data_IF_120840645118
#
_entry.id   IF_120840645118
#
_cell.length_a   1.000
_cell.length_b   1.000
_cell.length_c   1.000
_cell.angle_alpha   90.00
_cell.angle_beta   90.00
_cell.angle_gamma   90.00
#
_symmetry.space_group_name_H-M   'P 1'
#
loop_
_entity.id
_entity.type
_entity.pdbx_description
1 polymer ?
#
# COMPACT_ATOMS: atom_id res chain seq x y z
N UNK A 1 -1.06 -10.17 21.52
CA UNK A 1 -0.48 -10.13 21.23
C UNK A 1 1.06 -9.38 22.57
N UNK A 2 1.71 -10.04 22.45
CA UNK A 2 3.12 -9.21 23.71
C UNK A 2 4.68 -9.57 22.32
N UNK A 3 4.94 -8.23 22.74
CA UNK A 3 6.29 -8.47 21.46
C UNK A 3 7.25 -8.37 22.95
N UNK A 4 8.58 -9.03 22.81
CA UNK A 4 9.42 -9.31 23.92
C UNK A 4 10.66 -8.29 23.82
N UNK A 5 10.60 -7.86 22.28
CA UNK A 5 11.79 -6.41 21.72
C UNK A 5 10.90 -5.53 21.07
N UNK A 6 11.53 -4.44 20.48
CA UNK A 6 10.80 -3.42 18.98
C UNK A 6 11.41 -4.26 18.18
N UNK A 7 12.31 -4.63 18.10
CA UNK A 7 12.58 -5.85 16.57
C UNK A 7 11.82 -6.55 16.43
N UNK A 8 10.91 -7.37 17.24
CA UNK A 8 9.87 -8.46 17.58
C UNK A 8 8.92 -7.71 16.38
N UNK A 9 8.38 -6.74 16.78
CA UNK A 9 7.36 -5.76 16.69
C UNK A 9 7.22 -5.14 14.93
N UNK A 10 8.54 -4.99 14.66
CA UNK A 10 8.81 -4.20 13.60
C UNK A 10 9.14 -5.30 12.12
N UNK A 11 9.31 -6.79 12.67
CA UNK A 11 9.66 -7.63 11.65
C UNK A 11 8.32 -8.58 11.61
N UNK A 12 7.20 -8.35 12.91
CA UNK A 12 6.15 -8.60 12.90
C UNK A 12 5.23 -7.70 11.69
N UNK A 13 5.54 -6.24 11.98
CA UNK A 13 4.78 -5.14 10.50
C UNK A 13 5.07 -5.11 9.60
N UNK A 14 6.64 -5.87 9.64
CA UNK A 14 7.12 -6.39 7.62
C UNK A 14 6.49 -7.97 7.43
N UNK A 15 6.28 -8.52 8.00
CA UNK A 15 5.76 -9.84 7.92
C UNK A 15 4.18 -9.58 7.12
N UNK A 16 3.26 -8.72 7.99
CA UNK A 16 2.19 -8.40 7.14
C UNK A 16 2.17 -7.33 6.51
N UNK A 17 2.45 -6.60 6.21
CA UNK A 17 2.50 -5.50 5.08
C UNK A 17 3.61 -5.88 3.62
N UNK A 18 4.74 -6.84 4.02
CA UNK A 18 4.81 -6.91 2.80
C UNK A 18 3.83 -8.24 1.77
N UNK A 19 4.52 -8.25 0.78
CA UNK A 19 3.66 -8.78 -0.40
C UNK A 19 3.73 -10.68 0.09
N UNK A 20 2.78 -11.49 -0.31
CA UNK A 20 2.99 -12.45 0.15
C UNK A 20 3.78 -13.43 -1.08
N UNK A 21 4.77 -14.16 -0.14
CA UNK A 21 5.51 -15.03 -1.13
C UNK A 21 5.17 -15.83 -1.92
N UNK A 22 4.58 -15.64 -3.19
CA UNK A 22 4.16 -16.98 -3.92
C UNK A 22 5.16 -17.97 -3.67
N UNK A 23 5.08 -19.32 -4.18
CA UNK A 23 5.83 -20.59 -4.29
C UNK A 23 6.97 -19.98 -5.51
N UNK A 24 7.15 -19.59 -6.65
CA UNK A 24 7.80 -18.98 -7.30
C UNK A 24 8.97 -17.85 -6.37
N UNK A 25 8.29 -16.89 -5.76
CA UNK A 25 9.03 -15.96 -5.06
C UNK A 25 9.88 -16.65 -4.40
N UNK A 26 9.34 -17.49 -2.96
CA UNK A 26 10.34 -18.52 -2.53
C UNK A 26 11.32 -18.82 -2.73
N UNK A 27 11.15 -19.62 -4.43
CA UNK A 27 11.79 -20.55 -4.72
C UNK A 27 13.02 -19.53 -5.44
N UNK A 28 12.79 -18.50 -5.43
CA UNK A 28 13.92 -17.19 -6.80
C UNK A 28 14.56 -17.24 -4.89
N UNK A 29 14.10 -16.57 -4.43
CA UNK A 29 14.19 -15.87 -2.88
C UNK A 29 15.55 -16.91 -2.24
N UNK A 30 15.03 -18.36 -2.15
CA UNK A 30 16.17 -19.21 -1.46
C UNK A 30 17.09 -19.12 -2.73
N UNK A 31 17.13 -19.36 -3.76
CA UNK A 31 17.90 -19.77 -5.04
C UNK A 31 19.16 -17.89 -4.59
N UNK A 32 18.25 -16.89 -4.45
CA UNK A 32 19.41 -15.84 -4.35
C UNK A 32 20.19 -15.65 -2.79
N UNK A 33 19.50 -16.20 -1.86
CA UNK A 33 20.13 -16.38 -0.58
C UNK A 33 21.29 -17.49 -0.47
N UNK A 34 21.07 -18.63 -0.99
CA UNK A 34 21.44 -19.60 -1.38
C UNK A 34 23.25 -18.68 -1.92
N UNK A 35 23.18 -18.42 -3.13
CA UNK A 35 24.08 -17.50 -3.67
C UNK A 35 24.70 -16.50 -2.64
N UNK A 36 24.14 -15.70 -2.02
CA UNK A 36 24.90 -14.95 -0.93
C UNK A 36 25.67 -15.80 -0.05
N UNK A 37 25.15 -16.68 0.65
CA UNK A 37 26.06 -17.17 1.74
C UNK A 37 27.30 -18.35 0.23
N UNK A 38 26.82 -18.35 -0.51
CA UNK A 38 28.30 -19.41 -0.93
C UNK A 38 29.15 -18.23 -1.31
N UNK A 39 28.94 -16.99 -2.02
CA UNK A 39 29.66 -15.82 -2.63
C UNK A 39 29.90 -14.96 -1.01
N UNK A 40 29.39 -15.49 0.47
CA UNK A 40 30.03 -14.46 1.64
C UNK A 40 31.06 -14.77 1.94
N UNK A 41 32.33 -13.68 2.05
CA UNK A 41 33.72 -14.07 2.16
C UNK A 41 33.61 -13.46 4.36
N UNK A 42 32.67 -13.45 5.13
CA UNK A 42 32.44 -12.89 6.58
C UNK A 42 31.66 -14.38 6.87
N UNK A 43 31.87 -14.65 8.31
CA UNK A 43 31.29 -15.82 8.84
C UNK A 43 29.93 -14.92 9.12
N UNK A 44 29.90 -13.58 9.77
CA UNK A 44 28.76 -13.09 10.22
C UNK A 44 27.57 -12.78 8.99
N UNK A 45 28.21 -12.48 7.98
CA UNK A 45 27.32 -12.43 6.86
C UNK A 45 27.01 -13.70 6.35
N UNK A 46 27.71 -14.41 6.50
CA UNK A 46 26.83 -16.10 6.62
C UNK A 46 26.22 -16.46 6.97
N UNK A 47 26.06 -16.24 8.60
CA UNK A 47 25.62 -16.25 9.40
C UNK A 47 23.59 -16.26 9.35
N UNK A 48 23.88 -14.49 8.81
CA UNK A 48 22.78 -13.87 8.63
C UNK A 48 21.91 -14.42 7.54
N UNK A 49 22.24 -14.57 5.92
CA UNK A 49 22.18 -14.95 4.67
C UNK A 49 21.17 -17.19 5.16
N UNK A 50 22.30 -17.63 6.14
CA UNK A 50 21.76 -18.96 6.77
C UNK A 50 20.58 -19.03 7.34
N UNK A 51 20.38 -17.86 7.88
CA UNK A 51 18.83 -17.84 9.21
C UNK A 51 18.15 -17.42 8.27
N UNK A 52 18.06 -16.32 7.19
CA UNK A 52 17.10 -16.03 6.17
C UNK A 52 17.10 -17.32 5.27
N UNK A 53 17.61 -18.21 4.87
CA UNK A 53 16.94 -19.40 4.34
C UNK A 53 16.51 -20.13 5.31
N UNK A 54 16.77 -20.23 6.34
CA UNK A 54 16.07 -21.55 7.22
C UNK A 54 14.72 -20.86 7.62
N UNK A 55 14.14 -19.02 7.55
CA UNK A 55 13.16 -18.89 7.71
C UNK A 55 12.39 -18.86 6.54
N UNK A 56 12.50 -19.41 5.34
CA UNK A 56 11.97 -19.29 3.85
C UNK A 56 11.80 -20.73 3.94
N UNK A 57 12.53 -21.77 4.13
CA UNK A 57 12.55 -23.14 4.28
C UNK A 57 11.00 -23.73 5.54
N UNK A 58 11.35 -23.14 6.97
CA UNK A 58 10.43 -23.10 7.59
C UNK A 58 9.09 -22.29 7.16
N UNK A 59 8.76 -21.70 6.26
CA UNK A 59 7.85 -20.84 5.54
C UNK A 59 7.09 -21.78 4.47
N UNK A 60 8.25 -22.33 3.90
CA UNK A 60 8.39 -22.95 2.71
C UNK A 60 7.14 -24.79 3.07
N UNK A 61 7.73 -25.09 4.30
CA UNK A 61 6.93 -26.47 4.85
C UNK A 61 6.00 -25.99 5.34
N UNK A 62 5.30 -25.03 6.02
CA UNK A 62 4.26 -24.73 6.68
C UNK A 62 3.09 -25.47 5.77
N UNK A 63 1.85 -25.51 6.72
CA UNK A 63 0.49 -26.04 6.27
C UNK A 63 -0.05 -24.75 6.00
N UNK A 64 0.02 -23.80 5.94
CA UNK A 64 -0.80 -22.62 5.61
C UNK A 64 0.10 -22.57 3.81
N UNK A 65 1.54 -22.18 3.84
CA UNK A 65 2.24 -22.75 2.13
C UNK A 65 1.47 -23.27 1.38
N UNK A 66 1.77 -24.55 1.77
CA UNK A 66 1.42 -26.02 1.40
C UNK A 66 -0.42 -26.04 1.15
N UNK A 67 -0.99 -25.31 1.81
CA UNK A 67 -2.54 -25.19 1.46
C UNK A 67 -3.06 -23.97 0.49
N UNK A 68 -1.56 -23.01 -0.01
CA UNK A 68 -2.22 -21.94 -0.85
C UNK A 68 -2.71 -20.90 -0.39
N UNK A 69 -2.92 -21.04 1.23
CA UNK A 69 -3.10 -19.63 1.80
C UNK A 69 -2.06 -18.81 2.35
N UNK A 70 -1.95 -18.14 1.32
CA UNK A 70 -1.25 -16.75 1.40
C UNK A 70 -1.74 -15.13 1.76
N UNK A 71 -1.91 -15.03 2.56
CA UNK A 71 -2.42 -13.46 2.68
C UNK A 71 -1.98 -12.25 2.20
N UNK A 72 -2.54 -11.93 1.30
CA UNK A 72 -1.96 -10.61 0.42
C UNK A 72 -1.90 -9.96 1.32
N UNK A 73 -0.51 -8.96 1.33
CA UNK A 73 0.23 -8.63 1.74
C UNK A 73 -0.22 -6.97 1.80
N UNK A 74 -0.45 -6.02 3.39
CA UNK A 74 -1.24 -4.51 3.02
C UNK A 74 -0.38 -3.94 1.98
N UNK A 75 0.49 -3.65 1.94
CA UNK A 75 1.30 -2.67 0.73
C UNK A 75 0.64 -2.98 -0.32
N UNK A 76 0.22 -4.59 -0.25
CA UNK A 76 -0.22 -5.01 -2.54
C UNK A 76 -1.53 -3.91 -2.34
N UNK A 77 -2.67 -4.39 -1.09
CA UNK A 77 -3.86 -3.89 -1.09
C UNK A 77 -3.63 -2.36 -1.41
N UNK A 78 -2.71 -1.57 -0.83
CA UNK A 78 -2.66 -0.38 -0.37
C UNK A 78 -2.32 0.18 -2.30
N UNK A 79 -1.53 -0.40 -3.10
CA UNK A 79 -0.20 -0.07 -4.12
C UNK A 79 -1.76 -0.65 -5.31
N UNK A 80 -2.41 -1.31 -4.87
CA UNK A 80 -2.98 -2.14 -6.03
C UNK A 80 -4.94 -0.81 -5.88
N UNK A 81 -5.13 0.02 -4.67
CA UNK A 81 -6.48 0.74 -4.46
C UNK A 81 -5.76 1.62 -5.02
N UNK A 82 -4.65 2.25 -4.88
CA UNK A 82 -3.37 3.18 -5.54
C UNK A 82 -3.40 3.32 -7.16
N UNK A 83 -3.49 2.71 -7.58
CA UNK A 83 -3.47 2.32 -9.24
C UNK A 83 -4.85 2.42 -9.94
N UNK A 84 -6.15 1.56 -9.21
CA UNK A 84 -7.36 1.89 -9.52
C UNK A 84 -7.81 2.87 -9.40
N UNK A 85 -7.41 3.30 -8.27
CA UNK A 85 -7.91 4.71 -8.12
C UNK A 85 -6.91 5.83 -9.06
N UNK A 86 -6.17 6.21 -9.25
CA UNK A 86 -5.05 6.50 -10.13
C UNK A 86 -5.82 6.98 -11.22
N UNK A 87 -5.97 5.77 -11.87
CA UNK A 87 -6.48 5.28 -13.18
C UNK A 87 -7.79 6.25 -13.50
N UNK A 88 -9.07 5.78 -12.43
CA UNK A 88 -10.23 6.18 -12.35
C UNK A 88 -10.11 8.05 -12.23
N UNK A 89 -9.22 8.66 -11.32
CA UNK A 89 -9.10 9.69 -11.43
C UNK A 89 -8.96 10.50 -12.85
N UNK A 90 -7.78 9.93 -13.63
CA UNK A 90 -7.37 9.85 -14.76
C UNK A 90 -8.44 10.59 -15.88
N UNK A 91 -9.25 9.21 -15.73
CA UNK A 91 -10.60 9.12 -16.54
C UNK A 91 -11.83 10.19 -16.30
N UNK A 92 -11.33 10.86 -15.01
CA UNK A 92 -12.91 11.55 -14.74
C UNK A 92 -12.45 12.91 -14.43
N UNK A 93 -11.04 13.26 -15.15
CA UNK A 93 -10.56 14.85 -15.21
C UNK A 93 -9.86 15.25 -16.04
N UNK A 94 -10.15 14.09 -17.44
CA UNK A 94 -9.41 14.53 -18.63
C UNK A 94 -11.20 13.99 -19.71
N UNK A 95 -11.12 14.98 -20.37
CA UNK A 95 -12.36 14.96 -21.41
C UNK A 95 -12.20 14.76 -22.97
N UNK A 96 -12.43 13.08 -22.88
CA UNK A 96 -12.06 12.44 -24.38
C UNK A 96 -13.15 12.39 -24.94
N UNK A 97 -12.60 12.66 -26.45
CA UNK A 97 -13.54 12.93 -27.53
C UNK A 97 -14.15 11.27 -28.01
N UNK A 98 -13.84 10.02 -27.51
CA UNK A 98 -14.85 9.17 -27.31
C UNK A 98 -14.50 8.85 -25.69
N UNK A 99 -15.92 8.03 -25.42
CA UNK A 99 -16.37 7.24 -24.19
C UNK A 99 -16.16 5.68 -24.12
N UNK A 100 -15.18 5.70 -24.40
CA UNK A 100 -15.13 3.47 -24.73
C UNK A 100 -15.64 2.89 -23.26
N UNK A 101 -15.81 3.68 -22.14
CA UNK A 101 -16.14 3.25 -20.90
C UNK A 101 -18.09 2.86 -21.32
N UNK A 102 -18.72 3.74 -22.01
CA UNK A 102 -20.15 3.86 -22.29
C UNK A 102 -20.25 3.21 -23.69
N UNK A 103 -19.13 3.74 -24.51
CA UNK A 103 -19.05 2.86 -25.88
C UNK A 103 -18.93 1.21 -26.12
N UNK A 104 -18.26 0.47 -25.01
CA UNK A 104 -17.82 -0.91 -24.97
C UNK A 104 -18.01 -1.66 -23.65
N UNK A 105 -18.79 -2.66 -23.92
CA UNK A 105 -19.47 -3.49 -23.05
C UNK A 105 -18.16 -3.84 -22.08
N UNK A 106 -17.43 -4.24 -22.48
CA UNK A 106 -15.58 -4.58 -22.13
C UNK A 106 -15.09 -3.93 -21.50
N UNK A 107 -15.31 -2.44 -21.88
CA UNK A 107 -14.09 -1.82 -20.88
C UNK A 107 -15.23 -0.97 -19.80
N UNK A 108 -16.97 -1.18 -20.19
CA UNK A 108 -17.38 -0.72 -18.74
C UNK A 108 -17.25 -1.75 -18.03
N UNK A 109 -17.51 -2.71 -18.15
CA UNK A 109 -17.05 -4.32 -17.23
C UNK A 109 -15.52 -3.93 -16.61
N UNK A 110 -14.52 -3.27 -17.04
CA UNK A 110 -13.14 -3.29 -16.10
C UNK A 110 -13.42 -2.22 -15.85
N UNK A 111 -13.97 -0.85 -15.83
CA UNK A 111 -14.21 0.45 -15.23
C UNK A 111 -15.10 -0.35 -13.85
N UNK A 112 -15.76 -0.98 -13.93
CA UNK A 112 -16.91 -0.99 -13.09
C UNK A 112 -15.99 -2.07 -12.04
N UNK A 113 -15.51 -2.99 -12.54
CA UNK A 113 -14.72 -4.24 -11.92
C UNK A 113 -13.34 -3.24 -10.89
N UNK A 114 -13.20 -2.57 -11.48
CA UNK A 114 -11.92 -1.33 -10.82
C UNK A 114 -12.75 -0.50 -9.69
N UNK A 115 -13.76 -0.30 -9.66
CA UNK A 115 -14.55 0.65 -8.32
C UNK A 115 -14.98 -0.71 -7.86
N UNK A 116 -15.26 -1.61 -8.16
CA UNK A 116 -15.59 -2.92 -6.97
C UNK A 116 -14.00 -3.29 -6.21
N UNK A 117 -12.71 -3.06 -7.06
CA UNK A 117 -12.04 -3.28 -6.75
C UNK A 117 -11.49 -2.58 -5.43
N UNK A 118 -11.47 -1.52 -5.67
CA UNK A 118 -11.45 -0.31 -4.69
C UNK A 118 -11.79 -0.75 -3.47
N UNK A 119 -13.35 -0.66 -3.38
CA UNK A 119 -14.51 -0.53 -1.96
C UNK A 119 -14.01 -1.85 -1.67
N UNK A 120 -13.89 -2.82 -2.38
CA UNK A 120 -13.69 -4.36 -1.68
C UNK A 120 -12.52 -4.43 -0.85
N UNK A 121 -11.10 -3.24 -1.23
CA UNK A 121 -9.75 -3.00 -0.77
C UNK A 121 -10.08 -2.38 0.17
N UNK A 122 -10.82 -1.44 0.81
CA UNK A 122 -11.19 -0.61 1.59
C UNK A 122 -11.80 -1.82 2.94
N UNK A 123 -12.56 -2.00 2.57
CA UNK A 123 -13.25 -3.48 3.13
C UNK A 123 -12.14 -4.85 3.90
N UNK A 124 -11.34 -4.86 3.02
CA UNK A 124 -10.05 -5.97 3.70
C UNK A 124 -9.71 -4.86 4.74
N UNK A 125 -9.05 -4.07 4.52
CA UNK A 125 -7.49 -3.10 5.13
C UNK A 125 -8.57 -2.64 6.48
N UNK A 126 -9.40 -2.37 6.14
CA UNK A 126 -10.55 -2.05 7.93
C UNK A 126 -11.77 -2.86 8.24
N UNK A 127 -11.16 -4.45 7.73
CA UNK A 127 -12.01 -5.46 8.57
C UNK A 127 -11.57 -5.76 10.12
N UNK A 128 -12.98 -5.88 10.83
CA UNK A 128 -13.18 -5.59 11.93
C UNK A 128 -12.91 -7.11 12.50
N UNK A 129 -13.16 -8.36 11.54
CA UNK A 129 -12.93 -9.70 11.84
C UNK A 129 -11.38 -9.41 12.83
N UNK A 130 -10.80 -10.08 14.08
CA UNK A 130 -10.31 -10.47 14.56
C UNK A 130 -9.10 -11.49 14.34
N UNK A 131 -9.64 -12.42 12.83
CA UNK A 131 -8.83 -13.67 12.38
C UNK A 131 -7.85 -12.64 11.12
N UNK A 132 -8.60 -11.89 10.69
CA UNK A 132 -7.57 -11.29 9.30
C UNK A 132 -6.57 -10.44 9.78
N UNK A 133 -5.45 -9.98 9.09
CA UNK A 133 -4.41 -9.33 8.97
C UNK A 133 -4.94 -8.26 8.48
N UNK A 134 -5.85 -7.36 8.72
CA UNK A 134 -6.30 -6.05 8.00
C UNK A 134 -5.12 -4.74 8.75
N UNK A 135 -5.01 -3.75 8.42
CA UNK A 135 -4.35 -2.58 8.69
C UNK A 135 -4.81 -2.04 9.90
N UNK A 136 -6.09 -1.99 10.16
CA UNK A 136 -6.71 -1.77 11.60
C UNK A 136 -6.30 -2.64 12.88
N UNK A 137 -6.10 -4.19 12.77
CA UNK A 137 -5.99 -4.98 13.55
C UNK A 137 -4.23 -4.46 13.87
N UNK A 138 -3.56 -4.21 12.47
CA UNK A 138 -2.39 -4.37 12.47
C UNK A 138 -1.49 -2.91 13.59
N UNK A 139 -2.78 -1.64 13.27
CA UNK A 139 -2.18 -0.31 13.60
C UNK A 139 -2.98 -0.58 15.48
N UNK A 140 -3.82 -1.20 15.59
CA UNK A 140 -4.43 -1.47 16.71
C UNK A 140 -3.35 -2.28 17.95
N UNK A 141 -2.74 -3.09 16.85
CA UNK A 141 -1.93 -3.63 17.81
C UNK A 141 -0.41 -3.03 17.99
N UNK A 142 0.10 -2.42 17.47
CA UNK A 142 1.38 -1.23 17.25
C UNK A 142 1.59 -0.05 17.69
N UNK A 143 0.49 0.67 16.97
CA UNK A 143 0.81 1.87 17.36
C UNK A 143 0.90 2.43 19.11
N UNK A 144 0.66 1.69 19.79
CA UNK A 144 0.44 1.62 21.59
C UNK A 144 2.53 1.59 21.32
N UNK A 145 3.00 1.03 21.08
CA UNK A 145 4.18 0.31 21.15
C UNK A 145 5.16 1.58 20.19
N UNK A 146 5.20 2.15 19.19
CA UNK A 146 5.46 2.91 18.28
C UNK A 146 5.19 4.66 19.32
N UNK A 147 3.79 4.72 19.57
CA UNK A 147 4.08 5.74 20.67
C UNK A 147 4.69 5.28 21.83
N UNK A 148 5.26 4.79 22.34
CA UNK A 148 6.07 4.47 23.65
C UNK A 148 7.70 4.74 23.32
N UNK A 149 7.94 4.39 21.63
CA UNK A 149 9.14 4.93 21.41
C UNK A 149 9.18 6.00 20.26
N UNK A 150 8.20 7.54 20.75
CA UNK A 150 8.36 8.38 20.17
C UNK A 150 8.38 8.40 18.77
N UNK A 151 8.02 7.10 17.93
CA UNK A 151 8.07 6.90 16.63
C UNK A 151 6.71 7.91 16.11
N UNK A 152 5.67 8.39 17.11
CA UNK A 152 4.60 8.63 16.35
C UNK A 152 3.86 9.53 17.25
N UNK A 153 3.46 10.97 17.38
CA UNK A 153 2.64 11.63 18.41
C UNK A 153 2.05 11.13 18.78
N UNK A 154 1.41 11.85 19.84
CA UNK A 154 -0.10 11.20 21.17
C UNK A 154 -1.29 11.69 20.21
N UNK A 155 -1.31 13.04 19.59
CA UNK A 155 -2.71 13.85 19.18
C UNK A 155 -2.90 12.62 17.55
N UNK A 156 -1.64 12.34 16.94
CA UNK A 156 -1.64 11.62 15.51
C UNK A 156 -2.93 10.56 16.14
N UNK A 157 -1.68 9.57 17.04
CA UNK A 157 -2.68 8.09 17.68
C UNK A 157 -3.86 8.06 17.91
N UNK A 158 -3.96 9.30 19.03
CA UNK A 158 -5.39 9.61 19.48
C UNK A 158 -6.68 9.73 17.98
N UNK A 159 -6.16 10.83 17.11
CA UNK A 159 -6.86 11.12 15.98
C UNK A 159 -7.43 9.24 15.52
N UNK A 160 -6.54 8.73 14.86
CA UNK A 160 -6.11 7.67 14.41
C UNK A 160 -7.49 6.84 15.68
N UNK A 161 -7.00 6.37 16.39
CA UNK A 161 -7.96 5.54 16.69
C UNK A 161 -9.36 5.86 17.02
N UNK A 162 -9.11 7.24 17.10
CA UNK A 162 -11.14 7.92 17.80
C UNK A 162 -11.50 7.50 15.96
N UNK A 163 -10.96 7.53 15.01
CA UNK A 163 -11.71 7.36 13.36
C UNK A 163 -11.73 6.21 13.30
N UNK A 164 -11.10 5.20 14.04
CA UNK A 164 -11.14 3.48 13.89
C UNK A 164 -12.67 3.16 15.40
N UNK A 165 -13.17 4.30 15.76
CA UNK A 165 -13.78 3.69 16.54
C UNK A 165 -15.00 2.74 16.02
N UNK A 166 -15.60 1.77 16.72
CA UNK A 166 -16.39 1.01 16.09
C UNK A 166 -18.19 1.55 15.56
N UNK A 167 -18.53 2.42 16.78
CA UNK A 167 -19.61 3.22 16.72
C UNK A 167 -19.70 4.76 15.89
N UNK A 168 -18.74 5.25 16.61
CA UNK A 168 -18.71 7.07 16.02
C UNK A 168 -17.69 6.71 15.67
N UNK A 169 -16.74 6.37 14.92
CA UNK A 169 -15.35 6.65 13.86
C UNK A 169 -16.02 6.85 12.82
N UNK A 170 -14.70 7.27 11.85
CA UNK A 170 -15.05 7.85 10.24
C UNK A 170 -15.07 6.67 9.61
N UNK A 171 -15.09 5.29 9.95
CA UNK A 171 -15.14 4.15 9.39
C UNK A 171 -16.29 3.46 9.62
N UNK A 172 -17.26 3.74 9.34
CA UNK A 172 -18.74 3.28 9.57
C UNK A 172 -19.92 3.55 8.30
N UNK A 173 -20.73 2.59 7.98
CA UNK A 173 -21.89 3.00 6.97
C UNK A 173 -22.29 4.46 7.26
N UNK A 174 -22.42 5.41 8.12
CA UNK A 174 -22.67 6.68 8.18
C UNK A 174 -21.50 7.52 7.73
N UNK A 175 -20.53 7.51 8.18
CA UNK A 175 -19.30 8.05 8.29
C UNK A 175 -18.29 7.97 7.23
N UNK A 176 -18.63 6.54 6.69
CA UNK A 176 -17.34 6.35 5.56
C UNK A 176 -18.15 6.36 4.12
N UNK A 177 -18.24 6.97 3.04
CA UNK A 177 -18.96 6.81 1.69
C UNK A 177 -18.20 5.46 1.43
N UNK A 178 -16.76 4.95 1.44
CA UNK A 178 -16.72 3.96 1.21
C UNK A 178 -16.99 2.67 1.65
N UNK A 179 -17.16 2.36 2.39
CA UNK A 179 -17.64 1.29 2.93
C UNK A 179 -19.09 1.52 3.38
N UNK A 180 -19.67 2.54 2.99
CA UNK A 180 -21.42 2.61 2.54
C UNK A 180 -21.26 1.77 1.45
N UNK A 181 -21.05 2.48 0.28
CA UNK A 181 -20.74 1.58 -1.04
C UNK A 181 -20.54 0.29 -1.11
N UNK A 182 -19.32 -0.06 -0.52
CA UNK A 182 -18.73 -1.76 -0.08
C UNK A 182 -20.49 -2.58 0.20
N UNK A 183 -20.81 -2.17 1.63
CA UNK A 183 -22.06 -2.80 2.22
C UNK A 183 -22.93 -2.62 1.64
N UNK A 184 -23.49 -1.66 1.07
CA UNK A 184 -24.80 -2.00 0.32
C UNK A 184 -24.23 -2.43 -1.37
N UNK A 185 -23.17 -2.77 -1.37
CA UNK A 185 -22.87 -3.37 -2.97
C UNK A 185 -23.16 -4.59 -2.67
N UNK A 186 -22.94 -5.25 -1.23
CA UNK A 186 -22.95 -6.47 -1.06
C UNK A 186 -24.63 -6.90 -0.68
N UNK A 187 -25.40 -6.06 -0.20
CA UNK A 187 -26.73 -6.22 0.04
C UNK A 187 -27.13 -6.40 -1.08
N UNK A 188 -28.15 -7.22 -0.55
CA UNK A 188 -29.54 -7.78 -1.53
C UNK A 188 -30.81 -6.73 -2.24
N UNK A 189 -31.13 -6.36 -3.18
CA UNK A 189 -32.01 -5.54 -3.35
C UNK A 189 -32.27 -3.86 -2.70
N UNK A 190 -30.95 -3.31 -2.32
CA UNK A 190 -30.55 -2.02 -2.50
C UNK A 190 -30.05 -1.37 -3.38
N UNK A 191 -30.39 0.03 -3.22
CA UNK A 191 -29.95 0.88 -4.38
C UNK A 191 -28.81 1.37 -4.32
N UNK A 192 -27.97 1.31 -4.95
CA UNK A 192 -26.15 1.68 -5.21
C UNK A 192 -26.55 3.17 -4.66
N UNK A 193 -25.76 3.55 -4.00
CA UNK A 193 -24.99 4.97 -3.67
C UNK A 193 -24.41 5.17 -4.54
N UNK A 194 -24.49 6.94 -5.00
CA UNK A 194 -23.94 7.42 -5.98
C UNK A 194 -22.23 8.16 -5.46
N UNK A 195 -21.45 7.10 -6.13
CA UNK A 195 -20.05 7.53 -5.35
C UNK A 195 -19.59 8.50 -5.24
N UNK A 196 -19.42 9.36 -4.38
CA UNK A 196 -18.47 10.97 -4.16
C UNK A 196 -17.18 10.41 -4.25
N UNK A 197 -16.33 11.01 -5.34
CA UNK A 197 -14.81 10.15 -4.68
C UNK A 197 -14.34 11.63 -3.92
N UNK A 198 -14.38 12.56 -4.24
CA UNK A 198 -13.98 12.96 -3.30
C UNK A 198 -13.65 12.65 -1.77
N UNK A 199 -15.23 12.23 -1.04
CA UNK A 199 -14.91 11.82 -0.11
C UNK A 199 -14.29 10.12 0.08
N UNK A 200 -14.52 9.49 -1.21
CA UNK A 200 -13.81 8.10 -1.01
C UNK A 200 -12.12 8.63 -0.74
N UNK A 201 -11.68 10.01 -1.27
CA UNK A 201 -10.45 9.93 -1.29
C UNK A 201 -9.71 10.56 0.34
N UNK A 202 -10.58 11.22 0.81
CA UNK A 202 -10.60 11.71 2.57
C UNK A 202 -10.23 10.58 3.13
N UNK A 203 -11.06 9.47 2.78
CA UNK A 203 -10.94 8.13 3.32
C UNK A 203 -9.78 7.37 3.20
N UNK A 204 -9.40 7.22 2.14
CA UNK A 204 -8.19 6.87 1.58
C UNK A 204 -6.60 7.56 2.26
N UNK A 205 -6.84 9.07 2.17
CA UNK A 205 -5.62 10.04 2.40
C UNK A 205 -4.86 8.97 4.12
N UNK A 206 -6.62 8.94 4.44
CA UNK A 206 -6.46 8.67 6.35
C UNK A 206 -6.05 6.90 6.49
N UNK A 207 -6.25 6.04 5.43
CA UNK A 207 -5.72 4.83 5.49
C UNK A 207 -3.91 4.99 4.70
N UNK A 208 -3.87 5.54 4.15
CA UNK A 208 -2.46 6.12 3.13
C UNK A 208 -1.40 6.95 4.58
N UNK A 209 -2.21 7.56 5.41
CA UNK A 209 -1.34 7.61 6.45
C UNK A 209 -0.77 6.95 7.22
N UNK A 210 -1.84 6.19 7.71
CA UNK A 210 -2.18 4.91 8.93
C UNK A 210 -0.69 3.84 8.47
N UNK A 211 -1.73 3.39 7.00
CA UNK A 211 -0.09 2.83 6.60
C UNK A 211 1.14 3.09 6.14
N UNK A 212 1.59 4.59 5.57
CA UNK A 212 2.62 4.69 5.88
C UNK A 212 3.57 5.53 7.00
N UNK A 213 3.06 4.90 8.16
CA UNK A 213 3.08 5.19 9.74
C UNK A 213 4.19 4.15 10.15
N UNK A 214 3.42 3.21 9.70
CA UNK A 214 3.93 1.28 10.32
C UNK A 214 4.58 1.19 9.30
N UNK A 215 4.90 1.61 7.89
CA UNK A 215 6.01 1.10 7.03
C UNK A 215 6.95 1.94 7.34
N UNK A 216 7.23 3.23 7.63
CA UNK A 216 8.14 4.02 7.44
C UNK A 216 8.91 3.89 8.60
N UNK A 217 8.43 3.31 10.10
CA UNK A 217 8.68 3.28 11.49
C UNK A 217 9.70 1.91 11.24
N UNK A 218 9.26 0.54 10.39
CA UNK A 218 9.66 -0.41 10.16
C UNK A 218 10.50 -0.79 9.14
N UNK A 219 10.72 0.02 8.22
CA UNK A 219 11.44 -0.27 6.98
C UNK A 219 11.66 0.74 6.38
N UNK A 220 12.71 0.28 5.17
CA UNK A 220 13.27 1.39 4.67
C UNK A 220 12.32 2.30 3.27
N UNK A 221 11.26 1.91 3.35
CA UNK A 221 9.75 2.52 2.64
C UNK A 221 10.12 2.03 1.43
N UNK A 222 9.39 2.04 0.62
CA UNK A 222 8.91 1.66 -0.64
C UNK A 222 9.47 2.10 -2.14
N UNK A 223 10.77 1.50 -3.00
CA UNK A 223 10.86 2.10 -3.98
C UNK A 223 10.33 1.98 -5.53
N UNK A 224 10.06 3.02 -5.93
CA UNK A 224 8.92 2.97 -7.20
C UNK A 224 8.44 2.14 -7.27
N UNK A 225 7.10 2.27 -6.27
CA UNK A 225 6.02 1.07 -6.06
C UNK A 225 4.63 0.95 -7.29
N UNK A 226 4.70 2.24 -8.34
CA UNK A 226 3.75 2.05 -8.52
C UNK A 226 4.44 2.21 -10.19
N UNK A 227 3.36 1.27 -11.24
CA UNK A 227 3.84 1.15 -12.50
C UNK A 227 3.74 2.40 -13.13
N UNK A 228 4.89 2.45 -14.38
CA UNK A 228 5.09 3.64 -15.51
C UNK A 228 3.63 3.89 -15.93
N UNK A 229 3.79 5.18 -16.37
CA UNK A 229 2.24 5.31 -17.20
C UNK A 229 1.99 4.76 -18.11
N UNK A 230 3.41 4.75 -18.84
CA UNK A 230 3.10 3.70 -19.99
C UNK A 230 2.78 1.93 -19.78
N UNK A 231 3.02 1.56 -18.93
CA UNK A 231 2.14 0.25 -18.22
C UNK A 231 1.06 0.80 -18.07
N UNK A 232 0.76 1.76 -17.50
CA UNK A 232 -1.00 1.64 -16.66
C UNK A 232 -1.93 1.94 -18.04
N UNK A 233 -1.38 2.44 -18.79
CA UNK A 233 -2.63 2.99 -20.19
C UNK A 233 -2.20 1.95 -21.18
N UNK A 234 -0.87 0.64 -21.06
CA UNK A 234 -1.12 -0.05 -21.81
C UNK A 234 -2.36 -1.04 -22.31
N UNK A 235 -2.65 -0.46 -23.63
CA UNK A 235 -3.42 -1.35 -24.55
C UNK A 235 -4.79 -0.56 -24.82
N UNK A 236 -5.18 0.21 -23.79
CA UNK A 236 -6.01 1.33 -24.35
C UNK A 236 -5.73 2.62 -24.79
N UNK A 237 -4.20 3.06 -24.94
CA UNK A 237 -3.60 3.54 -25.83
C UNK A 237 -4.14 3.98 -27.35
N UNK A 238 -4.13 2.75 -28.28
CA UNK A 238 -5.13 3.14 -29.60
C UNK A 238 -6.31 3.56 -29.88
N UNK A 239 -6.93 3.65 -28.66
CA UNK A 239 -8.42 4.13 -28.56
C UNK A 239 -8.38 5.75 -28.29
N UNK A 240 -7.55 6.49 -28.40
CA UNK A 240 -7.32 7.65 -28.00
C UNK A 240 -6.45 8.99 -28.45
N UNK A 241 -6.54 9.97 -28.77
CA UNK A 241 -5.74 10.81 -29.34
C UNK A 241 -4.17 10.65 -28.40
N UNK A 242 -3.20 11.32 -29.21
CA UNK A 242 -1.86 11.06 -28.45
C UNK A 242 -2.13 12.01 -27.31
N UNK A 243 -2.72 13.25 -28.03
CA UNK A 243 -2.72 14.07 -26.64
C UNK A 243 -3.81 13.79 -25.46
N UNK A 244 -4.37 13.52 -25.70
CA UNK A 244 -5.70 12.62 -24.43
C UNK A 244 -4.69 11.68 -23.75
N UNK A 245 -4.04 10.88 -24.42
CA UNK A 245 -3.40 10.02 -23.74
C UNK A 245 -1.90 10.87 -23.00
N UNK A 246 -1.85 11.78 -23.15
CA UNK A 246 -1.00 12.78 -22.34
C UNK A 246 -1.30 12.80 -21.45
N UNK A 247 -2.73 13.87 -21.63
CA UNK A 247 -3.46 14.59 -20.80
C UNK A 247 -3.77 13.39 -19.27
N UNK A 248 -4.27 11.86 -19.78
CA UNK A 248 -4.36 11.38 -18.77
C UNK A 248 -3.60 10.79 -17.76
N UNK A 249 -1.97 10.64 -19.01
CA UNK A 249 -0.83 10.14 -17.66
C UNK A 249 -0.85 11.50 -16.92
N UNK A 250 -0.57 12.80 -17.54
CA UNK A 250 -0.46 13.81 -16.30
C UNK A 250 -1.54 14.26 -15.33
N UNK A 251 -2.80 13.74 -15.49
CA UNK A 251 -4.06 13.28 -14.32
C UNK A 251 -3.49 12.06 -13.45
N UNK A 252 -3.09 10.91 -13.86
CA UNK A 252 -2.71 9.86 -13.32
C UNK A 252 -1.58 10.38 -12.39
N UNK A 253 -0.38 11.10 -12.70
CA UNK A 253 0.78 11.68 -12.14
C UNK A 253 0.19 12.61 -10.61
N UNK A 254 -0.95 13.18 -10.94
CA UNK A 254 -0.83 14.42 -9.99
C UNK A 254 -1.51 13.61 -9.14
N UNK A 255 -2.66 12.66 -9.35
CA UNK A 255 -3.16 11.57 -8.25
C UNK A 255 -2.01 11.48 -7.73
N UNK A 256 -1.27 10.71 -7.74
CA UNK A 256 -0.14 10.03 -7.29
C UNK A 256 0.86 10.78 -6.66
N UNK A 257 1.32 11.86 -6.86
CA UNK A 257 1.82 12.94 -5.88
C UNK A 257 1.01 13.06 -4.37
N UNK A 258 -0.74 13.28 -5.12
CA UNK A 258 -1.59 13.57 -3.84
C UNK A 258 -1.45 12.19 -2.73
N UNK A 259 -1.26 11.37 -3.25
CA UNK A 259 -0.71 9.97 -2.01
C UNK A 259 0.47 9.97 -1.18
N UNK A 260 1.24 10.24 -2.26
CA UNK A 260 2.93 10.92 -1.73
C UNK A 260 2.45 11.58 -0.73
N UNK A 261 1.73 13.11 -0.84
CA UNK A 261 1.74 13.97 0.41
C UNK A 261 1.14 13.33 1.33
N UNK A 262 0.06 12.80 1.04
CA UNK A 262 -0.99 12.43 2.27
C UNK A 262 -0.03 10.93 2.82
N UNK A 263 0.66 10.53 2.84
CA UNK A 263 1.98 9.41 3.20
C UNK A 263 2.69 10.26 4.25
N UNK A 264 2.75 11.64 3.89
CA UNK A 264 3.83 12.70 4.81
C UNK A 264 2.69 13.80 5.68
N UNK A 265 1.49 13.63 5.50
CA UNK A 265 0.21 14.46 6.23
C UNK A 265 0.06 14.49 7.36
N UNK A 266 -0.20 14.52 8.37
CA UNK A 266 -0.62 14.30 9.79
C UNK A 266 -2.04 14.41 9.48
N UNK A 267 -2.76 13.36 9.63
CA UNK A 267 -4.17 13.57 9.69
C UNK A 267 -5.45 14.28 10.64
N UNK A 268 -4.52 14.87 11.90
CA UNK A 268 -5.23 15.71 12.53
C UNK A 268 -5.17 17.28 12.04
N UNK A 269 -4.17 17.76 11.16
CA UNK A 269 -3.54 19.30 10.92
C UNK A 269 -3.75 19.40 9.58
N UNK A 270 -3.45 17.91 8.54
CA UNK A 270 -2.59 18.51 7.06
C UNK A 270 -1.58 18.92 7.04
N UNK A 271 -0.59 19.15 8.02
CA UNK A 271 0.29 19.54 7.95
C UNK A 271 1.25 18.68 7.86
N UNK A 272 2.55 18.36 6.91
CA UNK A 272 3.90 17.76 6.61
C UNK A 272 4.38 17.56 7.72
N UNK A 273 4.41 16.00 8.25
CA UNK A 273 5.17 15.44 8.75
C UNK A 273 6.59 15.61 8.36
N UNK A 274 7.89 16.16 9.11
CA UNK A 274 9.17 15.96 8.55
C UNK A 274 9.66 14.65 8.93
N UNK A 275 9.34 13.66 9.45
CA UNK A 275 9.54 12.18 9.78
C UNK A 275 9.51 11.50 8.10
N UNK A 276 10.08 10.54 7.86
CA UNK A 276 9.69 9.74 6.54
C UNK A 276 8.49 9.55 6.20
N UNK A 277 8.03 9.53 4.71
CA UNK A 277 6.99 8.67 4.53
C UNK A 277 7.56 7.02 4.08
N UNK A 278 6.03 6.58 3.55
CA UNK A 278 6.25 5.28 3.20
C UNK A 278 7.15 5.07 1.87
N UNK A 279 6.88 6.17 0.95
CA UNK A 279 7.60 6.27 0.03
C UNK A 279 9.28 6.71 -0.27
N UNK A 280 10.30 5.68 -0.54
CA UNK A 280 11.19 6.16 -0.51
C UNK A 280 12.21 6.58 -2.05
N UNK A 281 12.99 7.67 -2.34
CA UNK A 281 13.39 7.93 -3.49
C UNK A 281 15.00 7.53 -2.99
N UNK A 282 15.72 7.00 -4.54
CA UNK A 282 17.46 6.87 -4.02
C UNK A 282 18.13 7.67 -4.75
N UNK A 283 19.15 8.43 -3.95
CA UNK A 283 19.59 9.66 -4.44
C UNK A 283 20.79 9.24 -4.59
N UNK A 284 21.72 8.99 -5.89
CA UNK A 284 23.62 8.84 -5.71
C UNK A 284 24.34 9.93 -6.15
N UNK A 285 24.42 10.69 -4.98
CA UNK A 285 25.86 11.70 -5.19
C UNK A 285 27.17 11.04 -5.44
N UNK A 286 27.84 11.21 -6.71
CA UNK A 286 29.08 11.19 -6.91
C UNK A 286 29.71 12.09 -6.67
N UNK A 287 30.77 12.22 -5.97
CA UNK A 287 31.79 13.01 -5.62
C UNK A 287 33.36 12.32 -6.26
N UNK A 288 33.59 13.05 -7.24
CA UNK A 288 35.17 12.61 -8.25
C UNK A 288 35.85 13.68 -6.96
N UNK A 289 36.31 12.71 -6.16
CA UNK A 289 37.96 13.35 -5.71
C UNK A 289 39.10 13.36 -6.64
N UNK A 290 39.76 14.56 -7.01
CA UNK A 290 40.52 14.82 -7.50
C UNK A 290 41.79 14.48 -6.55
N UNK A 291 42.99 13.58 -7.61
CA UNK A 291 43.84 12.94 -6.57
C UNK A 291 45.00 14.30 -5.92
N UNK A 292 44.43 15.60 -6.74
CA UNK A 292 45.65 16.73 -5.45
C UNK A 292 45.56 17.39 -4.40
N UNK A 293 44.04 16.56 -4.01
CA UNK A 293 43.63 16.92 -1.99
C UNK A 293 44.35 15.92 -1.39
N UNK A 294 45.62 15.05 -1.76
CA UNK A 294 45.95 14.24 -1.15
C UNK A 294 47.35 14.85 -0.95
N UNK A 295 47.98 15.82 -0.77
CA UNK A 295 49.46 16.35 -0.87
C UNK A 295 49.33 17.32 0.89
#
# INVERSE_FOLDING_TARGET
MQFNTIDEAKEYVVSLTNKARTIENIDSAISYYQEMVDSSHSEDLKKLWLSELDKLSELKNSDDFKNGNYPQGIDDLILELVEWRSIIYAFQNVDTQREPFKESGFYAQWYLGGIYGVFSIFGKLLSKDKRDNSLRKLWETISPIMLGEGACTKPEVDCINAALDVKSGRFTNENSQALLFRNKLISHNEAMPVVKWDEVDKDFAFLIRMWSLLVSWSSFGLFQPFRTDDQAFLGVEPMFERSEISNLKAKRQEYLKMVEKWSKSFVHTGEVDPGRGAFSTLSVKVSIVSEDEKA
#
